data_IF_482525306400
#
_entry.id   IF_482525306400
#
_cell.length_a   1.000
_cell.length_b   1.000
_cell.length_c   1.000
_cell.angle_alpha   90.00
_cell.angle_beta   90.00
_cell.angle_gamma   90.00
#
_symmetry.space_group_name_H-M   'P 1'
#
loop_
_entity.id
_entity.type
_entity.pdbx_description
1 polymer ?
#
# COMPACT_ATOMS: atom_id res chain seq x y z
N UNK A 1 13.48 -3.82 16.16
CA UNK A 1 13.64 -2.36 15.85
C UNK A 1 15.37 -1.70 16.62
N UNK A 2 15.33 -1.80 17.45
CA UNK A 2 16.55 -1.76 18.32
C UNK A 2 17.64 -2.28 17.92
N UNK A 3 17.75 -3.41 17.56
CA UNK A 3 18.72 -4.16 16.58
C UNK A 3 19.32 -3.71 15.04
N UNK A 4 18.43 -3.23 14.74
CA UNK A 4 18.66 -2.77 13.18
C UNK A 4 19.55 -1.20 13.45
N UNK A 5 19.19 -0.57 14.53
CA UNK A 5 19.96 1.09 15.09
C UNK A 5 21.34 0.31 15.56
N UNK A 6 21.40 -0.59 16.82
CA UNK A 6 23.00 -1.04 16.96
C UNK A 6 23.59 -1.66 15.67
N UNK A 7 23.11 -2.34 14.99
CA UNK A 7 23.62 -3.45 13.66
C UNK A 7 24.50 -1.77 12.60
N UNK A 8 23.46 -0.79 12.12
CA UNK A 8 24.13 0.44 11.61
C UNK A 8 24.79 1.28 12.03
N UNK A 9 24.47 1.27 13.13
CA UNK A 9 25.62 2.04 14.04
C UNK A 9 26.97 1.68 14.21
N UNK A 10 27.45 0.14 14.23
CA UNK A 10 28.33 -0.62 13.94
C UNK A 10 28.75 -0.85 12.74
N UNK A 11 28.44 -0.14 11.80
CA UNK A 11 28.55 -0.50 9.92
C UNK A 11 28.35 -1.57 9.69
N UNK A 12 27.51 -2.75 10.34
CA UNK A 12 27.11 -3.94 9.96
C UNK A 12 26.18 -4.14 8.83
N UNK A 13 25.40 -2.90 9.06
CA UNK A 13 24.36 -2.65 8.20
C UNK A 13 24.32 -1.28 7.40
N UNK A 14 23.61 -1.16 6.15
CA UNK A 14 23.43 -0.07 5.85
C UNK A 14 22.46 0.53 6.07
N UNK A 15 22.57 2.27 5.89
CA UNK A 15 20.68 3.14 6.18
C UNK A 15 20.27 2.44 5.32
N UNK A 16 18.72 2.71 5.40
CA UNK A 16 17.80 2.10 4.42
C UNK A 16 17.09 3.62 3.49
N UNK A 17 17.22 3.55 2.35
CA UNK A 17 16.86 4.18 1.36
C UNK A 17 15.54 4.88 1.45
N UNK A 18 15.53 6.25 1.79
CA UNK A 18 14.06 7.04 2.06
C UNK A 18 13.73 7.01 0.40
N UNK A 19 14.24 6.91 -0.73
CA UNK A 19 13.67 7.19 -1.92
C UNK A 19 13.60 5.83 -2.80
N UNK A 20 14.30 4.95 -2.31
CA UNK A 20 13.76 3.36 -3.12
C UNK A 20 11.94 3.13 -3.16
N UNK A 21 12.01 3.00 -4.46
CA UNK A 21 10.71 3.08 -4.55
C UNK A 21 9.47 1.59 -3.96
N UNK A 22 10.89 0.88 -3.46
CA UNK A 22 10.01 -0.15 -2.69
C UNK A 22 9.80 -0.14 -1.14
N UNK A 23 9.71 1.08 -0.26
CA UNK A 23 9.43 1.58 0.43
C UNK A 23 8.63 2.46 0.27
N UNK A 24 7.50 2.90 -1.16
CA UNK A 24 6.60 3.55 -1.35
C UNK A 24 5.12 2.83 -1.25
N UNK A 25 4.49 3.21 -1.16
CA UNK A 25 2.85 2.70 -1.08
C UNK A 25 1.90 3.87 -2.10
N UNK A 26 1.14 3.47 -3.10
CA UNK A 26 0.23 4.65 -4.04
C UNK A 26 -1.04 3.98 -3.05
N UNK A 27 -1.38 5.64 -2.88
CA UNK A 27 -3.09 5.55 -2.40
C UNK A 27 -3.89 5.85 -3.37
N UNK A 28 -4.77 4.95 -4.21
CA UNK A 28 -5.47 5.11 -5.13
C UNK A 28 -6.78 5.42 -4.52
N UNK A 29 -7.64 6.14 -5.58
CA UNK A 29 -8.72 7.36 -5.56
C UNK A 29 -9.53 5.78 -4.79
N UNK A 30 -9.90 4.94 -4.70
CA UNK A 30 -10.69 4.20 -3.43
C UNK A 30 -10.18 4.06 -1.84
N UNK A 31 -9.24 3.87 -1.71
CA UNK A 31 -8.54 4.29 -0.42
C UNK A 31 -9.14 5.45 0.26
N UNK A 32 -8.66 6.44 -0.58
CA UNK A 32 -9.35 7.98 -0.40
C UNK A 32 -10.61 7.80 -0.13
N UNK A 33 -11.13 7.50 -1.15
CA UNK A 33 -12.81 7.76 -0.66
C UNK A 33 -13.33 6.95 0.50
N UNK A 34 -12.78 6.13 0.90
CA UNK A 34 -13.08 5.01 1.25
C UNK A 34 -12.99 5.57 3.07
N UNK A 35 -11.96 6.32 3.45
CA UNK A 35 -11.08 6.80 4.55
C UNK A 35 -12.73 8.05 4.81
N UNK A 36 -12.40 9.18 3.75
CA UNK A 36 -14.01 10.00 3.84
C UNK A 36 -15.09 9.57 3.71
N UNK A 37 -15.72 8.18 3.32
CA UNK A 37 -16.98 7.84 3.43
C UNK A 37 -16.99 7.35 5.06
N UNK A 38 -16.25 6.93 5.36
CA UNK A 38 -16.02 6.13 6.98
C UNK A 38 -16.63 7.04 7.77
N UNK A 39 -15.44 8.51 7.37
CA UNK A 39 -15.74 9.52 8.53
C UNK A 39 -17.39 9.99 8.40
N UNK A 40 -17.67 10.32 7.17
CA UNK A 40 -19.04 10.94 6.98
C UNK A 40 -19.91 9.89 7.74
N UNK A 41 -20.01 8.58 7.22
CA UNK A 41 -20.94 7.71 7.77
C UNK A 41 -20.91 8.11 9.23
N UNK A 42 -19.86 7.47 10.21
CA UNK A 42 -19.96 7.71 11.79
C UNK A 42 -20.22 9.14 11.73
N UNK A 43 -19.79 9.91 11.17
CA UNK A 43 -20.23 11.21 11.50
C UNK A 43 -21.82 11.29 11.69
N UNK A 44 -22.72 11.00 10.46
CA UNK A 44 -23.92 10.26 9.99
C UNK A 44 -24.52 9.87 11.55
N UNK A 45 -24.06 8.61 11.62
CA UNK A 45 -24.41 7.73 13.25
C UNK A 45 -24.38 8.45 14.09
N UNK A 46 -23.60 9.65 14.50
CA UNK A 46 -23.28 10.44 15.89
C UNK A 46 -24.47 11.48 15.80
N UNK A 47 -24.93 12.19 14.87
CA UNK A 47 -25.84 12.60 14.54
C UNK A 47 -27.50 12.03 14.51
N UNK A 48 -27.53 11.45 14.10
CA UNK A 48 -28.60 10.15 14.21
C UNK A 48 -28.96 10.05 15.89
N UNK A 49 -27.96 9.59 16.69
CA UNK A 49 -27.83 9.14 17.87
C UNK A 49 -28.39 10.43 18.68
N UNK A 50 -27.54 11.46 18.26
CA UNK A 50 -28.19 12.85 19.00
C UNK A 50 -29.90 13.02 19.15
N UNK A 51 -29.83 12.89 17.42
CA UNK A 51 -31.46 13.22 17.16
C UNK A 51 -32.09 12.19 18.22
N UNK A 52 -31.76 10.99 17.86
CA UNK A 52 -32.90 10.20 19.07
C UNK A 52 -32.54 9.84 20.36
N UNK A 53 -31.53 10.58 21.18
CA UNK A 53 -31.18 10.92 22.37
C UNK A 53 -32.36 12.02 22.74
N UNK A 54 -32.51 13.35 22.34
CA UNK A 54 -33.56 14.61 22.45
C UNK A 54 -34.87 13.98 21.83
N UNK A 55 -35.19 13.31 21.02
CA UNK A 55 -36.25 12.64 20.56
C UNK A 55 -37.30 11.90 21.42
N UNK A 56 -36.27 10.64 21.80
CA UNK A 56 -36.72 10.09 22.66
C UNK A 56 -37.03 10.38 24.05
N UNK A 57 -38.42 10.53 24.23
CA UNK A 57 -38.77 11.04 25.84
C UNK A 57 -39.27 9.72 26.84
N UNK A 58 -38.31 9.98 28.04
CA UNK A 58 -37.87 9.10 28.83
C UNK A 58 -39.39 8.32 29.71
N UNK A 59 -40.22 9.05 29.68
CA UNK A 59 -41.40 8.61 30.05
C UNK A 59 -42.86 7.94 28.92
N UNK A 60 -42.45 7.87 28.08
CA UNK A 60 -43.29 6.95 26.95
C UNK A 60 -42.70 6.66 25.99
N UNK A 61 -42.39 5.28 26.20
CA UNK A 61 -42.84 4.41 25.01
C UNK A 61 -43.70 4.37 23.11
N UNK A 62 -43.38 5.71 23.11
CA UNK A 62 -43.92 6.24 21.62
C UNK A 62 -42.77 5.72 20.76
N UNK A 63 -43.40 4.89 19.68
CA UNK A 63 -42.70 4.45 18.75
C UNK A 63 -41.83 5.51 17.51
N UNK A 64 -40.60 5.50 17.91
CA UNK A 64 -39.56 6.12 16.99
C UNK A 64 -38.77 5.57 15.99
N UNK A 65 -39.90 6.64 14.81
CA UNK A 65 -39.58 6.38 13.64
C UNK A 65 -37.99 6.71 13.52
N UNK A 66 -36.90 6.03 13.07
CA UNK A 66 -35.52 6.24 12.75
C UNK A 66 -35.76 7.18 11.33
N UNK A 67 -36.35 6.43 10.37
CA UNK A 67 -36.13 6.95 8.90
C UNK A 67 -36.73 7.93 8.78
N UNK A 68 -37.38 8.63 9.47
CA UNK A 68 -37.90 10.50 9.53
C UNK A 68 -36.49 11.21 9.81
N UNK A 69 -35.90 10.80 11.13
CA UNK A 69 -34.31 11.56 11.48
C UNK A 69 -33.24 11.51 10.46
N UNK A 70 -33.19 10.82 9.78
CA UNK A 70 -31.95 10.13 8.84
C UNK A 70 -31.67 11.70 7.93
N UNK A 71 -30.60 12.63 7.93
CA UNK A 71 -30.64 13.24 6.72
C UNK A 71 -30.05 12.95 6.10
N UNK A 72 -30.59 12.68 4.78
CA UNK A 72 -29.50 12.52 3.62
C UNK A 72 -29.13 13.05 3.19
N UNK A 73 -29.04 14.32 3.05
CA UNK A 73 -28.07 15.40 2.53
C UNK A 73 -26.69 15.30 3.31
N UNK A 74 -26.20 15.23 4.50
CA UNK A 74 -24.89 15.05 4.82
C UNK A 74 -24.11 14.13 3.90
N UNK A 75 -23.88 13.28 3.76
CA UNK A 75 -22.90 12.35 2.86
C UNK A 75 -23.01 12.61 1.78
N UNK A 76 -23.91 13.03 0.80
CA UNK A 76 -24.19 13.32 -0.40
C UNK A 76 -23.21 14.72 -0.66
N UNK A 77 -23.81 15.75 -0.32
CA UNK A 77 -23.57 17.58 -0.19
C UNK A 77 -21.97 17.49 0.42
N UNK A 78 -21.66 16.46 1.38
CA UNK A 78 -19.94 16.54 2.00
C UNK A 78 -19.32 15.66 0.88
N UNK A 79 -19.42 14.88 0.14
CA UNK A 79 -18.70 14.34 -1.22
C UNK A 79 -18.64 15.10 -1.91
N UNK A 80 -19.65 15.64 -2.48
CA UNK A 80 -19.83 16.53 -3.63
C UNK A 80 -18.72 17.82 -3.47
N UNK A 81 -18.80 18.44 -1.95
CA UNK A 81 -17.53 19.51 -2.13
C UNK A 81 -16.34 18.99 -2.04
N UNK A 82 -16.13 17.89 -1.68
CA UNK A 82 -14.91 18.15 -1.19
C UNK A 82 -14.26 16.83 -2.35
N UNK A 83 -14.90 16.45 -3.34
CA UNK A 83 -14.19 16.26 -5.08
C UNK A 83 -14.30 16.99 -5.73
N UNK A 84 -15.38 18.40 -5.57
CA UNK A 84 -15.50 19.74 -6.51
C UNK A 84 -14.46 20.48 -5.74
N UNK A 85 -13.91 20.69 -4.48
CA UNK A 85 -12.69 21.27 -4.19
C UNK A 85 -11.30 21.07 -4.09
N UNK A 86 -11.61 19.95 -4.08
CA UNK A 86 -10.11 18.77 -4.12
C UNK A 86 -9.43 18.74 -2.90
N UNK A 87 -10.46 19.44 -2.02
CA UNK A 87 -9.73 19.26 -0.63
C UNK A 87 -10.26 18.56 0.65
N UNK A 88 -8.97 17.67 0.48
CA UNK A 88 -9.69 16.57 1.77
C UNK A 88 -9.12 16.57 3.22
N UNK A 89 -10.66 17.16 4.01
CA UNK A 89 -10.20 17.32 5.10
C UNK A 89 -10.57 16.57 6.10
N UNK A 90 -9.83 15.82 6.92
CA UNK A 90 -10.70 14.19 7.35
C UNK A 90 -9.98 14.74 8.63
N UNK A 91 -11.09 15.76 9.79
CA UNK A 91 -10.26 15.67 10.87
C UNK A 91 -9.79 14.06 11.87
N UNK A 92 -10.74 13.32 11.48
CA UNK A 92 -10.31 12.00 12.31
C UNK A 92 -9.29 10.96 11.67
N UNK A 93 -8.81 11.36 10.62
CA UNK A 93 -7.84 10.52 10.78
C UNK A 93 -6.23 11.86 10.60
N UNK A 94 -6.51 12.92 10.91
CA UNK A 94 -5.32 13.98 11.15
C UNK A 94 -5.24 13.81 9.26
N UNK A 95 -6.07 13.80 8.03
CA UNK A 95 -5.52 13.80 7.13
C UNK A 95 -6.42 15.06 6.45
N UNK A 96 -5.12 16.25 6.07
CA UNK A 96 -5.39 17.42 5.58
C UNK A 96 -4.44 17.43 4.19
N UNK A 97 -5.38 17.23 3.05
CA UNK A 97 -4.45 16.94 1.53
C UNK A 97 -5.50 17.96 1.06
N UNK A 98 -4.93 18.82 -0.34
CA UNK A 98 -5.31 19.86 -0.76
C UNK A 98 -4.34 19.47 -2.57
N UNK A 99 -5.57 19.81 -3.43
CA UNK A 99 -5.42 19.44 -4.36
C UNK A 99 -5.38 17.79 -5.01
N UNK A 100 -5.94 16.78 -3.52
CA UNK A 100 -6.76 15.72 -4.49
C UNK A 100 -7.36 15.47 -5.85
N UNK A 101 -8.46 16.00 -6.01
CA UNK A 101 -8.88 15.93 -7.19
C UNK A 101 -8.70 17.60 -8.20
N UNK A 102 -8.48 17.30 -9.41
CA UNK A 102 -7.90 18.29 -10.40
C UNK A 102 -9.07 18.06 -11.34
N UNK A 103 -9.36 19.16 -12.45
CA UNK A 103 -10.46 19.31 -13.44
C UNK A 103 -9.45 18.60 -14.37
N UNK A 104 -10.00 17.45 -14.80
CA UNK A 104 -9.88 17.26 -16.42
C UNK A 104 -8.96 17.92 -18.02
N UNK A 105 -7.87 18.01 -17.69
CA UNK A 105 -7.68 18.79 -19.04
C UNK A 105 -8.08 18.27 -20.50
N UNK A 106 -8.86 19.11 -21.39
CA UNK A 106 -9.13 18.10 -22.35
C UNK A 106 -8.64 18.55 -23.33
N UNK A 107 -7.16 19.21 -23.74
CA UNK A 107 -6.42 20.38 -24.97
C UNK A 107 -6.16 18.94 -25.76
N UNK A 108 -5.70 17.71 -25.31
CA UNK A 108 -5.20 16.62 -26.32
C UNK A 108 -5.50 15.64 -25.50
N UNK A 109 -5.98 14.17 -26.57
CA UNK A 109 -5.97 12.63 -26.17
C UNK A 109 -4.89 12.95 -25.21
N UNK A 110 -3.73 13.03 -25.26
CA UNK A 110 -2.62 12.46 -24.59
C UNK A 110 -2.36 13.11 -23.00
N UNK A 111 -3.05 14.67 -23.71
CA UNK A 111 -2.99 15.09 -22.05
C UNK A 111 -3.93 14.25 -21.13
N UNK A 112 -5.69 13.99 -21.85
CA UNK A 112 -6.36 13.55 -20.86
C UNK A 112 -5.86 12.45 -20.66
N UNK A 113 -4.73 10.90 -20.94
CA UNK A 113 -4.45 10.25 -21.08
C UNK A 113 -3.44 10.29 -19.48
N UNK A 114 -2.32 11.18 -19.93
CA UNK A 114 -1.55 11.62 -19.06
C UNK A 114 -1.66 12.01 -17.58
N UNK A 115 -3.00 12.53 -17.26
CA UNK A 115 -3.63 12.78 -16.58
C UNK A 115 -3.76 11.62 -15.45
N UNK A 116 -4.55 10.75 -16.37
CA UNK A 116 -5.10 9.73 -15.06
C UNK A 116 -4.19 8.57 -14.96
N UNK A 117 -2.99 8.43 -15.68
CA UNK A 117 -1.64 7.39 -14.94
C UNK A 117 -0.44 8.82 -14.34
N UNK A 118 -1.13 9.77 -13.80
CA UNK A 118 -0.26 10.66 -12.87
C UNK A 118 -0.08 10.44 -11.92
N UNK A 119 0.93 10.40 -11.27
CA UNK A 119 1.55 10.30 -9.38
C UNK A 119 1.65 11.45 -9.36
N UNK A 120 1.18 11.92 -7.67
CA UNK A 120 1.83 12.89 -7.03
C UNK A 120 2.70 12.55 -5.88
N UNK A 121 3.50 13.33 -5.61
CA UNK A 121 4.57 12.87 -4.07
C UNK A 121 3.93 14.08 -3.18
N UNK A 122 4.28 13.64 -2.33
CA UNK A 122 3.65 14.35 -0.61
C UNK A 122 4.49 15.16 -0.61
N UNK A 123 5.65 15.66 -0.83
CA UNK A 123 6.82 16.65 -0.76
C UNK A 123 6.48 18.14 -0.96
N UNK A 124 6.43 18.78 -0.23
CA UNK A 124 6.30 20.10 -0.25
C UNK A 124 7.63 20.68 -1.49
N UNK A 125 6.42 21.59 -2.04
CA UNK A 125 7.26 22.07 -3.66
C UNK A 125 8.56 23.18 -3.30
N UNK A 126 7.80 23.74 -3.00
CA UNK A 126 8.88 25.02 -2.13
C UNK A 126 10.25 24.71 -2.11
N UNK A 127 10.68 23.74 -1.57
CA UNK A 127 11.45 23.22 -0.64
C UNK A 127 12.81 22.30 -2.00
N UNK A 128 13.68 23.22 -2.56
CA UNK A 128 15.14 22.80 -3.26
C UNK A 128 15.68 21.63 -2.94
N UNK A 129 14.86 20.38 -2.59
CA UNK A 129 16.05 19.46 -2.30
C UNK A 129 16.05 18.30 -3.29
N UNK A 130 17.46 17.75 -4.05
CA UNK A 130 17.87 17.10 -5.07
C UNK A 130 16.80 15.64 -4.78
N UNK A 131 17.03 15.13 -3.66
CA UNK A 131 16.98 13.41 -3.12
C UNK A 131 15.73 13.10 -4.01
N UNK A 132 14.59 13.82 -3.73
CA UNK A 132 12.89 12.47 -4.08
C UNK A 132 12.91 13.62 -5.94
N UNK A 133 13.25 14.12 -6.07
CA UNK A 133 13.54 14.26 -7.34
C UNK A 133 13.84 14.29 -8.30
N UNK A 134 15.28 13.41 -7.91
CA UNK A 134 16.37 12.72 -8.84
C UNK A 134 15.65 11.30 -9.41
N UNK A 135 16.07 10.97 -10.65
CA UNK A 135 15.74 9.79 -11.05
C UNK A 135 16.28 8.62 -10.24
N UNK A 136 15.69 7.63 -9.64
CA UNK A 136 16.32 6.82 -8.70
C UNK A 136 16.10 5.64 -9.69
N UNK A 137 16.73 4.35 -9.92
CA UNK A 137 16.95 3.05 -10.74
C UNK A 137 15.86 2.34 -10.07
N UNK A 138 15.73 2.45 -8.86
CA UNK A 138 14.34 1.46 -8.49
C UNK A 138 13.15 1.67 -8.97
N UNK A 139 12.74 2.81 -9.28
CA UNK A 139 11.50 3.15 -10.61
C UNK A 139 11.49 2.40 -11.89
N UNK A 140 12.28 1.69 -12.69
CA UNK A 140 12.66 1.31 -13.51
C UNK A 140 11.42 0.22 -14.21
N UNK A 141 11.07 0.64 -15.32
CA UNK A 141 9.94 0.23 -15.84
C UNK A 141 8.43 -0.13 -14.99
N UNK A 142 8.56 0.92 -13.77
CA UNK A 142 7.20 1.39 -13.16
C UNK A 142 7.15 2.22 -13.43
N UNK A 143 8.13 3.58 -13.45
CA UNK A 143 7.53 5.16 -14.11
C UNK A 143 8.25 5.58 -14.69
N UNK A 144 7.97 5.99 -16.02
CA UNK A 144 8.08 6.84 -16.71
C UNK A 144 9.96 7.85 -16.72
N UNK A 145 10.80 7.74 -16.96
CA UNK A 145 11.66 8.49 -16.60
C UNK A 145 11.89 9.60 -17.33
N UNK A 146 11.36 10.11 -18.15
CA UNK A 146 10.68 11.21 -18.90
C UNK A 146 9.74 11.98 -18.78
N UNK A 147 8.57 11.49 -18.54
CA UNK A 147 7.29 11.85 -18.37
C UNK A 147 6.89 12.71 -16.99
N UNK A 148 8.06 14.49 -16.75
CA UNK A 148 7.37 14.92 -15.15
C UNK A 148 7.61 16.03 -15.95
N UNK A 149 6.70 17.02 -15.59
CA UNK A 149 6.77 18.63 -15.42
C UNK A 149 7.92 19.05 -15.17
N UNK A 150 8.47 20.39 -16.64
CA UNK A 150 9.48 21.27 -15.62
C UNK A 150 9.12 22.01 -14.57
N UNK A 151 10.12 22.82 -14.54
CA UNK A 151 9.71 23.89 -13.09
C UNK A 151 10.00 23.24 -11.66
N UNK A 152 9.19 23.73 -11.29
CA UNK A 152 8.85 23.26 -9.37
C UNK A 152 8.34 22.00 -8.91
N UNK A 153 7.64 21.53 -10.23
CA UNK A 153 7.08 20.05 -10.01
C UNK A 153 7.82 18.71 -10.29
N UNK A 154 9.10 19.22 -11.01
CA UNK A 154 9.97 18.60 -11.79
C UNK A 154 10.34 17.23 -10.66
N UNK A 155 10.50 15.92 -11.15
CA UNK A 155 10.87 14.51 -10.06
C UNK A 155 9.69 14.34 -9.32
N UNK A 156 8.73 15.63 -8.65
CA UNK A 156 7.84 15.04 -7.33
C UNK A 156 6.78 14.75 -8.16
N UNK A 157 6.15 15.20 -9.74
CA UNK A 157 5.15 14.68 -10.48
C UNK A 157 6.20 13.45 -11.36
N UNK A 158 4.71 12.39 -11.38
CA UNK A 158 5.75 11.49 -11.73
C UNK A 158 4.19 10.61 -13.17
N UNK A 159 4.91 9.97 -13.94
CA UNK A 159 3.84 9.08 -14.37
C UNK A 159 3.96 7.86 -14.57
N UNK A 160 3.35 6.64 -14.28
CA UNK A 160 2.87 5.01 -14.32
C UNK A 160 3.86 4.56 -16.12
N UNK A 161 4.30 3.27 -15.72
CA UNK A 161 4.37 2.69 -17.51
C UNK A 161 3.23 1.71 -17.53
N UNK A 162 3.27 1.74 -18.94
CA UNK A 162 2.45 0.85 -19.90
C UNK A 162 1.86 -0.27 -18.78
N UNK A 163 2.91 -1.32 -18.49
CA UNK A 163 2.73 -2.28 -17.81
C UNK A 163 2.89 -2.14 -16.94
N UNK A 164 2.73 -0.98 -15.62
CA UNK A 164 2.76 -1.26 -14.39
C UNK A 164 1.28 -1.68 -13.75
N UNK A 165 1.05 -2.41 -12.79
CA UNK A 165 -0.21 -2.54 -12.08
C UNK A 165 0.06 -2.06 -10.33
N UNK A 166 -1.05 -1.34 -10.37
CA UNK A 166 -0.86 -1.37 -8.24
C UNK A 166 -1.80 -2.49 -7.70
N UNK A 167 -0.75 -3.16 -7.19
CA UNK A 167 -1.56 -4.14 -6.09
C UNK A 167 -2.44 -3.75 -4.81
N UNK A 168 -3.44 -4.57 -4.87
CA UNK A 168 -5.06 -4.36 -3.58
C UNK A 168 -4.51 -5.28 -2.44
N UNK A 169 -5.34 -4.94 -1.72
CA UNK A 169 -4.88 -5.59 -0.26
C UNK A 169 -5.30 -7.11 -0.43
N UNK A 170 -4.40 -7.54 -0.08
CA UNK A 170 -5.07 -9.33 0.12
C UNK A 170 -4.88 -9.72 1.34
N UNK A 171 -5.85 -10.47 2.08
CA UNK A 171 -6.16 -11.19 3.29
C UNK A 171 -4.84 -11.90 3.77
N UNK A 172 -4.25 -11.70 4.81
CA UNK A 172 -2.97 -11.92 5.15
C UNK A 172 -2.96 -13.27 6.09
N UNK A 173 -4.22 -13.66 6.82
CA UNK A 173 -4.30 -15.10 7.62
C UNK A 173 -4.31 -15.97 6.19
N UNK A 174 -4.86 -16.49 5.49
CA UNK A 174 -4.55 -17.66 4.45
C UNK A 174 -3.01 -17.34 4.58
N UNK A 175 -2.52 -16.89 3.84
CA UNK A 175 -0.75 -16.71 3.60
C UNK A 175 -0.14 -16.61 5.40
N UNK A 176 -0.60 -16.49 6.50
CA UNK A 176 0.57 -17.07 7.30
C UNK A 176 0.38 -18.12 8.00
N UNK A 177 -1.14 -18.91 7.42
CA UNK A 177 -1.13 -20.20 7.81
C UNK A 177 -0.68 -21.32 6.67
N UNK A 178 0.10 -20.75 5.64
CA UNK A 178 0.67 -21.58 4.71
C UNK A 178 2.10 -21.19 4.58
N UNK A 179 2.74 -20.37 5.59
CA UNK A 179 3.82 -19.89 6.31
C UNK A 179 4.31 -20.99 7.04
N UNK A 180 3.22 -21.36 8.07
CA UNK A 180 3.43 -22.34 9.21
C UNK A 180 3.64 -23.22 8.71
N UNK A 181 2.94 -23.93 7.76
CA UNK A 181 2.48 -25.14 6.97
C UNK A 181 3.94 -25.54 6.44
N UNK A 182 4.67 -24.23 5.81
CA UNK A 182 5.88 -24.73 5.18
C UNK A 182 7.18 -24.86 6.34
N UNK A 183 6.83 -24.61 7.28
CA UNK A 183 7.97 -24.86 7.93
C UNK A 183 8.36 -24.00 8.90
N UNK A 184 7.41 -22.68 9.15
CA UNK A 184 8.44 -21.45 9.44
C UNK A 184 7.68 -21.73 10.94
N UNK A 185 8.43 -21.54 11.79
CA UNK A 185 8.25 -21.71 13.72
C UNK A 185 7.63 -20.13 14.13
N UNK A 186 7.01 -20.81 14.79
CA UNK A 186 5.83 -19.33 15.60
C UNK A 186 6.94 -18.77 16.36
N UNK A 187 6.71 -17.17 16.17
CA UNK A 187 7.82 -16.26 17.36
C UNK A 187 7.57 -16.64 18.44
N UNK A 188 6.12 -17.09 18.96
CA UNK A 188 5.74 -17.35 20.58
C UNK A 188 6.01 -18.84 20.81
N UNK A 189 6.46 -19.45 20.14
CA UNK A 189 7.22 -20.15 20.87
C UNK A 189 9.14 -20.35 20.56
N UNK A 190 9.59 -19.33 20.67
CA UNK A 190 11.00 -19.08 20.34
C UNK A 190 11.34 -18.06 21.65
N UNK A 191 12.46 -18.54 22.30
CA UNK A 191 13.37 -18.24 22.73
C UNK A 191 14.37 -17.14 21.98
N UNK A 192 14.60 -15.74 22.67
CA UNK A 192 15.53 -14.80 21.69
C UNK A 192 16.92 -15.58 21.00
N UNK A 193 17.50 -16.42 21.72
CA UNK A 193 18.52 -16.83 21.10
C UNK A 193 18.05 -17.99 19.60
N UNK A 194 17.57 -18.48 19.90
CA UNK A 194 16.72 -18.95 18.38
C UNK A 194 16.31 -18.29 17.59
N UNK A 195 15.62 -17.15 17.59
CA UNK A 195 14.89 -15.69 16.45
C UNK A 195 16.38 -15.42 16.12
N UNK A 196 17.65 -14.87 16.94
CA UNK A 196 18.48 -14.59 16.98
C UNK A 196 19.91 -15.63 16.01
N UNK A 197 19.04 -17.08 15.87
CA UNK A 197 20.62 -17.97 15.61
C UNK A 197 21.01 -17.65 14.63
N UNK A 198 22.05 -17.66 14.30
CA UNK A 198 22.66 -17.63 12.42
C UNK A 198 22.09 -19.09 11.73
N UNK A 199 21.67 -20.19 12.09
CA UNK A 199 21.27 -20.98 10.73
C UNK A 199 19.78 -20.10 10.34
N UNK A 200 19.16 -19.40 10.97
CA UNK A 200 17.98 -19.21 10.88
C UNK A 200 17.61 -17.84 10.43
N UNK A 201 16.83 -18.00 9.52
CA UNK A 201 16.29 -16.69 8.76
C UNK A 201 14.93 -16.20 9.14
N UNK A 202 14.68 -15.03 9.72
CA UNK A 202 13.41 -13.88 10.49
C UNK A 202 12.29 -13.70 9.36
N UNK A 203 11.17 -14.59 9.47
CA UNK A 203 9.92 -14.43 8.48
C UNK A 203 9.42 -13.29 8.81
N UNK A 204 9.02 -12.03 7.81
CA UNK A 204 7.97 -11.27 8.09
C UNK A 204 7.11 -11.11 7.24
N UNK A 205 6.10 -11.08 7.59
CA UNK A 205 4.35 -10.81 6.78
C UNK A 205 4.13 -9.60 6.97
N UNK A 206 4.17 -8.84 6.36
CA UNK A 206 3.66 -6.71 6.22
C UNK A 206 4.17 -6.41 7.25
N UNK A 207 5.79 -6.73 7.56
CA UNK A 207 6.30 -6.09 8.73
C UNK A 207 6.19 -6.62 10.07
N UNK A 208 5.07 -7.41 10.57
CA UNK A 208 5.07 -8.51 11.56
C UNK A 208 6.18 -9.40 11.53
N UNK A 209 6.65 -10.19 12.65
CA UNK A 209 7.95 -10.75 13.02
C UNK A 209 6.29 -12.38 12.94
N UNK A 210 6.61 -12.98 11.88
CA UNK A 210 5.57 -14.11 12.13
C UNK A 210 6.59 -15.23 12.84
N UNK A 211 7.79 -15.29 12.18
CA UNK A 211 8.60 -16.56 12.77
C UNK A 211 9.88 -16.64 12.72
N UNK A 212 10.33 -17.99 12.34
CA UNK A 212 11.66 -18.54 11.57
C UNK A 212 11.62 -19.41 10.87
N UNK A 213 12.74 -19.42 9.70
CA UNK A 213 13.03 -20.38 9.42
C UNK A 213 14.00 -20.81 8.96
N UNK A 214 14.25 -22.58 8.74
CA UNK A 214 16.35 -22.91 8.52
C UNK A 214 16.02 -22.86 7.50
N UNK A 215 14.95 -23.23 6.76
CA UNK A 215 15.56 -23.15 5.02
C UNK A 215 14.71 -21.79 4.12
N UNK A 216 15.14 -20.97 3.94
CA UNK A 216 14.63 -19.56 3.39
C UNK A 216 14.52 -19.85 1.88
N UNK A 217 15.74 -21.14 1.03
CA UNK A 217 15.64 -20.90 -0.26
C UNK A 217 14.32 -21.92 -0.50
N UNK A 218 14.25 -23.57 0.26
CA UNK A 218 13.04 -23.92 -0.03
C UNK A 218 11.58 -23.20 0.13
N UNK A 219 11.56 -22.65 1.19
CA UNK A 219 10.51 -21.83 1.61
C UNK A 219 9.63 -20.44 0.44
N UNK A 220 11.22 -20.06 -0.25
CA UNK A 220 10.46 -18.54 -1.09
C UNK A 220 10.83 -19.23 -2.65
N UNK A 221 11.21 -20.52 -2.82
CA UNK A 221 10.85 -21.29 -3.97
C UNK A 221 9.04 -21.67 -4.11
N UNK A 222 9.17 -23.07 -2.64
CA UNK A 222 7.44 -23.20 -2.89
C UNK A 222 6.69 -22.06 -3.10
N UNK A 223 6.78 -20.79 -2.13
CA UNK A 223 5.80 -19.91 -2.41
C UNK A 223 5.90 -19.35 -4.00
N UNK A 224 7.01 -19.37 -4.30
CA UNK A 224 6.76 -18.85 -5.78
C UNK A 224 6.39 -19.73 -6.97
N UNK A 225 6.62 -21.27 -6.34
CA UNK A 225 5.48 -21.93 -7.30
C UNK A 225 3.89 -22.23 -6.76
N UNK A 226 3.96 -22.13 -5.58
CA UNK A 226 2.46 -22.04 -5.59
C UNK A 226 1.29 -20.98 -5.85
N UNK A 227 2.17 -19.55 -5.86
CA UNK A 227 1.83 -18.38 -6.99
C UNK A 227 1.51 -18.56 -8.16
N UNK A 228 2.29 -19.50 -8.65
CA UNK A 228 2.77 -19.89 -10.33
C UNK A 228 1.64 -20.40 -10.47
N UNK A 229 0.95 -21.59 -9.82
CA UNK A 229 0.17 -22.40 -10.11
C UNK A 229 -1.69 -21.93 -9.63
N UNK A 230 -1.50 -20.45 -9.00
CA UNK A 230 -2.82 -19.73 -8.66
C UNK A 230 -3.49 -20.48 -7.23
N UNK A 231 -2.65 -21.43 -6.64
CA UNK A 231 -2.99 -21.35 -5.14
C UNK A 231 -2.78 -20.29 -4.36
N UNK A 232 -2.00 -19.37 -4.35
CA UNK A 232 -1.54 -18.11 -3.64
C UNK A 232 -1.86 -16.60 -5.09
N UNK A 233 -2.88 -15.67 -4.24
CA UNK A 233 -2.73 -14.19 -5.22
C UNK A 233 -1.64 -13.71 -5.30
N UNK A 234 -1.19 -13.38 -7.00
CA UNK A 234 -0.26 -13.05 -7.93
C UNK A 234 0.64 -11.49 -7.40
N UNK A 235 -0.21 -11.11 -6.41
CA UNK A 235 0.65 -9.82 -5.99
C UNK A 235 1.28 -10.29 -4.90
N UNK A 236 0.85 -11.67 -3.83
CA UNK A 236 1.83 -11.78 -2.75
C UNK A 236 3.18 -11.75 -3.34
N UNK A 237 3.99 -10.95 -2.53
CA UNK A 237 5.55 -10.58 -2.63
C UNK A 237 6.18 -11.50 -1.84
N UNK A 238 7.72 -12.18 -2.69
CA UNK A 238 8.47 -12.78 -1.22
C UNK A 238 10.07 -12.43 -1.66
N UNK A 239 10.58 -12.07 -0.77
CA UNK A 239 11.91 -11.62 -0.99
C UNK A 239 13.13 -12.29 0.08
N UNK A 240 13.84 -12.25 -0.69
CA UNK A 240 15.20 -12.74 0.57
C UNK A 240 15.83 -12.03 1.00
N UNK A 241 16.32 -11.33 1.90
CA UNK A 241 17.70 -10.34 2.19
C UNK A 241 18.34 -11.40 3.05
N UNK A 242 19.38 -11.31 2.18
CA UNK A 242 20.48 -12.45 2.95
C UNK A 242 21.67 -11.33 4.07
N UNK A 243 21.79 -10.09 3.81
CA UNK A 243 22.41 -9.36 4.83
C UNK A 243 21.74 -9.01 6.21
N UNK A 244 20.31 -9.22 5.99
CA UNK A 244 19.29 -9.12 7.33
C UNK A 244 18.81 -10.33 7.54
N UNK A 245 19.47 -10.91 7.26
CA UNK A 245 18.85 -12.23 7.26
C UNK A 245 17.72 -12.99 7.70
N UNK A 246 16.68 -12.22 6.77
CA UNK A 246 15.32 -11.63 6.43
C UNK A 246 14.66 -12.78 5.34
N UNK A 247 13.02 -12.85 5.44
CA UNK A 247 12.38 -13.29 4.61
C UNK A 247 11.12 -12.70 4.71
N UNK A 248 11.23 -11.19 3.55
CA UNK A 248 10.19 -10.72 3.62
C UNK A 248 9.06 -11.29 2.64
N UNK A 249 7.45 -11.14 3.34
CA UNK A 249 6.80 -11.97 2.95
C UNK A 249 5.59 -10.74 2.69
N UNK A 250 4.61 -10.07 1.47
CA UNK A 250 4.11 -8.80 1.53
C UNK A 250 2.55 -8.95 0.63
N UNK A 251 1.77 -8.85 1.90
CA UNK A 251 0.26 -8.58 0.82
C UNK A 251 -0.25 -7.65 0.86
N UNK A 252 0.18 -6.83 0.77
CA UNK A 252 -0.67 -5.62 1.30
C UNK A 252 -0.46 -4.75 -0.01
N UNK A 253 -1.40 -3.61 -0.07
CA UNK A 253 -1.89 -3.03 -1.51
C UNK A 253 -1.25 -1.70 -1.55
N UNK A 254 -0.79 -1.05 -2.77
CA UNK A 254 -0.32 0.37 -3.01
C UNK A 254 0.93 0.00 -3.66
N UNK A 255 1.64 -1.31 -3.57
CA UNK A 255 3.23 -1.68 -3.93
C UNK A 255 2.61 -1.67 -5.43
N UNK A 256 3.73 -1.22 -6.36
CA UNK A 256 3.52 -0.95 -7.76
C UNK A 256 4.47 -2.72 -8.31
N UNK A 257 4.12 -3.51 -9.25
CA UNK A 257 4.20 -4.24 -9.58
C UNK A 257 4.41 -4.30 -11.98
N UNK A 258 5.05 -5.27 -12.28
CA UNK A 258 5.36 -4.93 -13.65
C UNK A 258 5.43 -6.77 -13.45
N UNK A 259 4.24 -7.43 -14.64
CA UNK A 259 4.75 -8.27 -15.49
C UNK A 259 6.02 -9.04 -16.01
N UNK A 260 6.27 -9.45 -15.88
CA UNK A 260 7.93 -10.59 -16.84
C UNK A 260 7.88 -11.76 -16.69
N UNK A 261 8.31 -11.75 -18.08
CA UNK A 261 8.50 -13.41 -18.49
C UNK A 261 9.57 -14.42 -17.76
N UNK A 262 8.91 -15.31 -17.33
CA UNK A 262 9.79 -16.47 -16.51
C UNK A 262 10.38 -16.73 -17.30
N UNK A 263 11.93 -16.57 -16.78
CA UNK A 263 13.08 -17.79 -17.40
C UNK A 263 13.15 -19.09 -16.52
N UNK A 264 13.55 -20.43 -17.20
CA UNK A 264 14.49 -21.39 -16.28
C UNK A 264 15.09 -21.98 -17.07
N UNK A 265 16.52 -22.35 -16.60
CA UNK A 265 17.80 -23.07 -17.34
C UNK A 265 18.50 -22.14 -18.53
N UNK A 266 18.13 -21.08 -18.34
CA UNK A 266 18.23 -20.34 -19.32
C UNK A 266 17.49 -19.90 -20.92
N UNK A 267 15.83 -20.53 -20.43
CA UNK A 267 15.03 -20.16 -21.52
C UNK A 267 14.01 -20.09 -21.09
N UNK A 268 13.54 -18.77 -21.37
CA UNK A 268 12.44 -18.31 -21.26
C UNK A 268 10.97 -19.03 -21.50
N UNK A 269 10.20 -19.69 -20.09
CA UNK A 269 8.95 -20.15 -20.48
C UNK A 269 7.70 -19.79 -21.31
N UNK A 270 7.52 -19.02 -21.77
CA UNK A 270 6.76 -18.10 -23.12
C UNK A 270 7.46 -18.88 -24.32
N UNK A 271 6.45 -19.74 -24.44
CA UNK A 271 6.64 -20.71 -26.33
C UNK A 271 5.40 -20.04 -26.89
N UNK A 272 5.44 -20.10 -28.13
CA UNK A 272 4.69 -20.09 -29.56
C UNK A 272 3.11 -20.10 -28.98
N UNK A 273 2.72 -20.95 -28.35
CA UNK A 273 1.33 -21.07 -27.94
C UNK A 273 0.64 -20.37 -27.28
N UNK A 274 1.65 -19.48 -26.55
CA UNK A 274 1.12 -18.66 -25.51
C UNK A 274 1.33 -16.74 -26.11
N UNK A 275 1.25 -17.14 -27.30
CA UNK A 275 1.10 -15.58 -27.96
C UNK A 275 0.32 -15.59 -28.97
#
# INVERSE_FOLDING_TARGET
MIRRIILTQLGYLEVDDRDYYGNKRMELAGGLISLLFEDLFKRFNSELKKIADLTIPKPRAAQFDVVRHMRQDLITTSLVIAISSGNWIVKRFKMERKGVTQVLTRLSYISALGMMTRIASQFEKTRKVSGPRSLQPSQWGMLCPSDTPEGEACGLVKNLALMTHITVDVEEEPTARLLFNLGVEDVYMLSGEEIHSQLSYIVFLNGLVLGVVRDPVHLVTTLRLMRRHGYLNDFISVSTNRAHRTVYVSSDGGRLCRPYIIVSKGKPLVTSHHI
#
